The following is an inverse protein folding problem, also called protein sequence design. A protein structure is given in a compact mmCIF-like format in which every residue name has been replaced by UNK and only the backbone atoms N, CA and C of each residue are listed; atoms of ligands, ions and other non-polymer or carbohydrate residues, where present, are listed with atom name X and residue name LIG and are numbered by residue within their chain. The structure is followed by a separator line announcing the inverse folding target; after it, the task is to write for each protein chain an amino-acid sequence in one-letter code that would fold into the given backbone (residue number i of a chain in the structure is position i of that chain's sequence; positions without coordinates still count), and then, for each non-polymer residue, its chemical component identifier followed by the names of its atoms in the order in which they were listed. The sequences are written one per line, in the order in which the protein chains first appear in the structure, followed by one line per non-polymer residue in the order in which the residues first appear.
data_IF_698815961286
#
_entry.id   IF_698815961286
#
_cell.length_a   1.000
_cell.length_b   1.000
_cell.length_c   1.000
_cell.angle_alpha   90.00
_cell.angle_beta   90.00
_cell.angle_gamma   90.00
#
_symmetry.space_group_name_H-M   'P 1'
#
loop_
_entity.id
_entity.type
_entity.pdbx_description
1 polymer ?
#
# COMPACT_ATOMS: atom_id res chain seq x y z
N UNK A 1 8.23 0.86 -14.72
CA UNK A 1 7.62 0.57 -12.95
C UNK A 1 6.21 0.27 -13.36
N UNK A 2 5.65 -0.99 -13.03
CA UNK A 2 4.68 -1.24 -13.13
C UNK A 2 4.33 -2.39 -12.22
N UNK A 3 3.50 -2.50 -11.27
CA UNK A 3 3.33 -3.43 -10.59
C UNK A 3 3.22 -4.84 -10.86
N UNK A 4 3.86 -5.92 -10.45
CA UNK A 4 4.03 -7.07 -10.72
C UNK A 4 2.84 -8.14 -9.89
N UNK A 5 3.35 -7.61 -8.54
CA UNK A 5 2.46 -8.67 -7.69
C UNK A 5 2.25 -7.65 -6.17
N UNK A 6 1.70 -7.54 -5.53
CA UNK A 6 1.11 -7.21 -3.93
C UNK A 6 1.23 -8.32 -3.13
N UNK A 7 2.02 -8.48 -1.81
CA UNK A 7 2.71 -8.90 -0.78
C UNK A 7 1.50 -8.92 0.59
N UNK A 8 1.88 -7.51 0.59
CA UNK A 8 1.05 -7.84 2.30
C UNK A 8 -0.23 -5.81 1.66
N UNK A 9 -0.51 -5.88 2.69
CA UNK A 9 -1.06 -4.46 3.17
C UNK A 9 -1.49 -4.24 4.28
N UNK A 10 -1.15 -3.54 4.99
CA UNK A 10 -2.16 -2.90 6.10
C UNK A 10 -2.33 -1.45 6.04
N UNK A 11 -3.32 -1.00 6.91
CA UNK A 11 -4.11 0.26 7.23
C UNK A 11 -3.49 0.69 8.64
N UNK A 12 -3.32 2.03 8.27
CA UNK A 12 -2.99 2.59 9.76
C UNK A 12 -3.40 3.78 10.21
N UNK A 13 -3.75 4.65 11.26
CA UNK A 13 -4.47 5.74 11.66
C UNK A 13 -3.60 6.68 12.25
N UNK A 14 -2.31 6.49 12.52
CA UNK A 14 -1.04 6.96 13.35
C UNK A 14 -0.32 7.87 12.50
N UNK A 15 -0.70 8.29 11.31
CA UNK A 15 0.21 8.99 10.17
C UNK A 15 0.24 10.27 10.58
N UNK A 16 0.51 11.54 9.34
CA UNK A 16 0.96 13.14 9.83
C UNK A 16 -0.46 13.52 10.47
N UNK A 17 -0.17 13.70 11.85
CA UNK A 17 -0.89 14.40 12.56
C UNK A 17 -2.56 13.55 12.74
N UNK A 18 -1.68 12.47 12.70
CA UNK A 18 -3.02 11.35 12.94
C UNK A 18 -3.78 10.98 11.73
N UNK A 19 -3.56 11.15 10.08
CA UNK A 19 -4.13 11.08 8.89
C UNK A 19 -3.81 9.63 8.61
N UNK A 20 -5.22 8.97 8.49
CA UNK A 20 -4.78 7.29 7.92
C UNK A 20 -4.25 7.56 6.69
N UNK A 21 -3.66 6.19 6.30
CA UNK A 21 -2.82 5.75 5.64
C UNK A 21 -2.81 3.76 5.34
N UNK A 22 -2.44 3.69 4.11
CA UNK A 22 -1.95 2.19 3.64
C UNK A 22 -0.67 2.12 3.48
N UNK A 23 -0.36 1.17 3.83
CA UNK A 23 0.70 0.73 3.76
C UNK A 23 0.83 -0.79 2.67
N UNK A 24 1.53 -0.45 1.60
CA UNK A 24 1.63 -2.02 0.60
C UNK A 24 2.72 -2.61 0.33
N UNK A 25 3.43 -3.30 0.76
CA UNK A 25 4.34 -4.35 0.48
C UNK A 25 4.22 -5.03 -1.45
N UNK A 26 4.60 -4.58 -2.22
CA UNK A 26 5.01 -4.87 -3.67
C UNK A 26 6.33 -5.64 -4.58
N UNK A 27 6.22 -6.28 -5.56
CA UNK A 27 7.43 -6.26 -6.21
C UNK A 27 7.19 -5.76 -7.28
N UNK A 28 7.61 -4.91 -7.92
CA UNK A 28 7.81 -3.81 -8.67
C UNK A 28 8.37 -4.49 -10.55
N UNK A 29 7.93 -4.30 -11.37
CA UNK A 29 8.78 -5.11 -13.01
C UNK A 29 9.30 -3.76 -13.63
N UNK A 30 9.62 -2.79 -12.78
CA UNK A 30 10.90 -1.54 -13.66
C UNK A 30 12.04 -2.37 -13.50
N UNK A 31 13.11 -1.17 -14.08
CA UNK A 31 14.56 -1.35 -14.71
C UNK A 31 14.93 -2.18 -13.51
N UNK A 32 14.56 -1.45 -12.33
CA UNK A 32 15.90 -2.46 -10.64
C UNK A 32 14.59 -3.83 -10.61
N UNK A 33 13.54 -4.12 -11.01
CA UNK A 33 13.02 -5.41 -10.88
C UNK A 33 12.31 -6.10 -9.51
N UNK A 34 12.51 -4.80 -8.37
CA UNK A 34 12.62 -4.72 -7.05
C UNK A 34 11.64 -4.87 -6.11
N UNK A 35 11.68 -5.19 -4.98
CA UNK A 35 10.77 -5.00 -4.04
C UNK A 35 10.35 -3.33 -3.63
N UNK A 36 9.48 -2.99 -3.28
CA UNK A 36 8.68 -1.78 -2.91
C UNK A 36 8.30 -1.86 -1.76
N UNK A 37 8.12 -0.26 -0.93
CA UNK A 37 7.31 -0.39 -0.16
C UNK A 37 6.08 1.23 -0.34
N UNK A 38 5.11 1.34 -0.36
CA UNK A 38 4.27 2.43 -0.89
C UNK A 38 3.59 2.53 0.65
N UNK A 39 3.64 4.01 0.91
CA UNK A 39 3.05 4.74 1.79
C UNK A 39 2.04 5.60 1.13
N UNK A 40 0.75 5.22 1.39
CA UNK A 40 -0.47 5.88 0.95
C UNK A 40 -1.40 6.53 1.25
N UNK A 41 -1.48 7.54 1.27
CA UNK A 41 -2.22 9.04 2.21
C UNK A 41 -3.84 8.76 1.87
N UNK A 42 -4.86 8.96 2.34
CA UNK A 42 -6.29 9.12 1.47
C UNK A 42 -6.12 10.79 0.77
N UNK A 43 -5.45 11.46 0.88
CA UNK A 43 -5.31 12.50 -0.26
C UNK A 43 -4.89 12.17 -1.38
N UNK A 44 -5.44 12.94 -2.19
CA UNK A 44 -4.41 12.24 -3.82
C UNK A 44 -3.13 12.80 -3.95
N UNK A 45 -2.44 12.49 -5.11
CA UNK A 45 -1.04 12.93 -5.14
C UNK A 45 -0.35 12.42 -3.65
N UNK A 46 -0.56 12.26 -2.23
CA UNK A 46 0.02 11.67 -1.44
C UNK A 46 0.59 10.24 -1.37
N UNK A 47 1.09 10.32 -2.26
CA UNK A 47 1.99 8.76 -2.27
C UNK A 47 3.55 8.66 -2.06
N UNK A 48 4.22 7.94 -1.17
CA UNK A 48 5.58 7.93 -1.57
C UNK A 48 5.95 6.12 -1.62
N UNK A 49 6.82 5.96 -2.38
CA UNK A 49 7.41 4.84 -2.40
C UNK A 49 8.99 4.54 -2.61
N UNK A 50 9.11 3.68 -1.99
CA UNK A 50 10.76 3.11 -1.65
C UNK A 50 10.73 1.91 -1.82
N UNK A 51 12.36 1.64 -2.19
CA UNK A 51 12.84 0.06 -2.14
C UNK A 51 13.43 -0.21 -0.92
N UNK A 52 12.57 -1.80 -0.49
CA UNK A 52 12.47 -2.18 0.61
C UNK A 52 14.12 -2.42 1.21
N UNK A 53 14.93 -3.38 0.08
CA UNK A 53 16.27 -3.65 0.37
C UNK A 53 16.83 -2.56 0.55
N UNK A 54 16.86 -1.05 -0.46
CA UNK A 54 17.53 -0.06 0.08
C UNK A 54 17.15 0.66 1.48
N UNK A 55 15.92 0.60 1.64
CA UNK A 55 15.46 1.00 3.09
C UNK A 55 16.43 -0.22 4.45
N UNK A 56 16.56 -1.24 3.96
CA UNK A 56 16.78 -2.09 5.18
C UNK A 56 18.44 -1.78 5.46
N UNK A 57 19.29 -0.84 4.27
CA UNK A 57 20.51 -0.90 4.66
C UNK A 57 20.90 0.93 4.89
N UNK A 58 20.00 1.18 5.25
CA UNK A 58 19.86 2.95 5.74
C UNK A 58 20.14 3.65 4.97
N UNK A 59 19.07 3.45 3.16
CA UNK A 59 19.75 4.16 2.58
C UNK A 59 17.93 5.10 2.28
N UNK A 60 18.34 6.19 2.65
CA UNK A 60 17.16 7.46 2.76
C UNK A 60 17.56 8.24 1.62
N UNK A 61 18.34 8.21 0.93
CA UNK A 61 18.94 9.42 -0.32
C UNK A 61 17.94 9.37 -1.39
N UNK A 62 17.99 10.99 -1.61
CA UNK A 62 17.16 11.46 -2.63
C UNK A 62 17.73 10.87 -4.16
N UNK A 63 16.73 10.14 -4.76
CA UNK A 63 17.61 9.85 -6.53
C UNK A 63 18.33 8.41 -6.04
N UNK A 64 18.17 7.82 -4.54
CA UNK A 64 18.87 6.78 -5.15
C UNK A 64 17.52 5.51 -4.43
N UNK A 65 16.62 5.92 -3.38
CA UNK A 65 15.66 5.23 -2.63
C UNK A 65 14.48 6.20 -2.56
N UNK A 66 14.27 6.74 -3.97
CA UNK A 66 12.77 7.80 -3.93
C UNK A 66 12.68 7.80 -5.55
N UNK A 67 10.77 6.75 -5.40
CA UNK A 67 10.36 6.43 -6.90
C UNK A 67 9.20 7.42 -6.80
N UNK A 68 8.76 7.99 -7.82
CA UNK A 68 7.38 8.58 -8.26
C UNK A 68 6.05 7.89 -8.18
N UNK A 69 5.39 8.20 -6.83
CA UNK A 69 4.68 7.66 -6.14
C UNK A 69 3.57 7.74 -7.38
N UNK A 70 2.89 8.95 -8.15
CA UNK A 70 2.19 9.01 -9.04
C UNK A 70 2.14 7.99 -10.11
N UNK A 71 3.40 7.41 -10.64
CA UNK A 71 3.48 6.13 -11.35
C UNK A 71 2.57 5.20 -11.00
N UNK A 72 3.15 4.75 -9.60
CA UNK A 72 1.81 3.54 -9.05
C UNK A 72 0.72 3.91 -8.31
N UNK A 73 0.26 5.36 -7.81
CA UNK A 73 -0.75 6.16 -7.66
C UNK A 73 -2.15 4.85 -7.93
N UNK A 74 -2.72 5.04 -9.28
CA UNK A 74 -3.81 4.43 -9.96
C UNK A 74 -3.86 2.92 -9.60
N UNK A 75 -2.65 2.05 -9.62
CA UNK A 75 -2.47 0.66 -8.99
C UNK A 75 -3.05 0.75 -7.93
N UNK A 76 -1.90 0.86 -6.74
CA UNK A 76 -2.15 1.03 -5.75
C UNK A 76 -3.87 1.72 -4.97
N UNK A 77 -4.28 2.27 -5.61
CA UNK A 77 -5.78 2.48 -5.60
C UNK A 77 -6.33 1.93 -5.89
N UNK A 78 -6.65 1.37 -6.37
CA UNK A 78 -7.38 0.31 -6.94
C UNK A 78 -7.34 -1.00 -6.25
N UNK A 79 -6.26 -1.36 -5.64
CA UNK A 79 -5.90 -2.40 -5.09
C UNK A 79 -6.30 -2.36 -3.35
N UNK A 80 -5.81 -1.29 -2.69
CA UNK A 80 -6.78 -0.30 -1.59
C UNK A 80 -7.90 -0.71 -1.81
N UNK A 81 -8.86 0.03 -2.97
CA UNK A 81 -10.42 -0.14 -2.94
C UNK A 81 -11.02 -2.03 -2.69
N UNK A 82 -10.49 -2.47 -3.37
CA UNK A 82 -10.60 -4.45 -3.65
C UNK A 82 -9.86 -4.58 -2.08
N UNK A 83 -9.42 -4.33 -1.88
CA UNK A 83 -9.26 -4.90 -0.15
C UNK A 83 -10.07 -4.53 0.82
N UNK A 84 -10.44 -2.97 0.75
CA UNK A 84 -11.49 -2.89 1.32
C UNK A 84 -12.85 -3.63 1.98
N UNK A 85 -13.71 -3.25 -0.04
CA UNK A 85 -14.76 -4.56 -0.31
C UNK A 85 -14.43 -5.63 0.39
N UNK A 86 -13.30 -6.21 0.09
CA UNK A 86 -12.92 -7.68 0.64
C UNK A 86 -13.50 -8.14 2.20
N UNK A 87 -12.97 -6.90 3.18
CA UNK A 87 -13.17 -6.58 4.55
C UNK A 87 -14.45 -6.45 4.71
N UNK A 88 -15.14 -5.23 4.21
CA UNK A 88 -16.18 -5.41 4.19
C UNK A 88 -17.39 -6.58 4.20
N UNK A 89 -16.91 -7.08 2.84
CA UNK A 89 -18.25 -8.45 2.50
C UNK A 89 -17.71 -9.32 3.76
N UNK A 90 -16.36 -9.82 3.92
CA UNK A 90 -16.38 -10.33 5.10
C UNK A 90 -16.91 -10.30 6.72
N UNK A 91 -16.84 -9.02 7.00
CA UNK A 91 -17.59 -8.56 8.58
C UNK A 91 -19.01 -8.58 7.97
N UNK A 92 -19.66 -8.63 7.31
CA UNK A 92 -21.32 -8.43 6.45
C UNK A 92 -21.53 -10.31 6.53
N UNK A 93 -20.63 -10.93 6.14
CA UNK A 93 -21.17 -12.58 6.02
C UNK A 93 -21.10 -13.07 7.79
N UNK A 94 -20.45 -12.35 8.04
CA UNK A 94 -19.58 -13.23 9.64
C UNK A 94 -20.61 -12.38 10.85
N UNK A 95 -21.60 -11.36 10.36
CA UNK A 95 -22.64 -10.88 11.00
C UNK A 95 -24.05 -11.41 10.58
N UNK A 96 -24.32 -12.28 9.99
CA UNK A 96 -25.48 -12.93 9.32
C UNK A 96 -25.42 -14.22 10.13
N UNK A 97 -24.14 -14.88 10.28
CA UNK A 97 -23.78 -16.20 11.01
C UNK A 97 -24.08 -16.13 12.39
N UNK A 98 -24.12 -15.41 12.92
CA UNK A 98 -24.65 -15.01 14.58
C UNK A 98 -25.85 -15.33 14.98
N UNK A 99 -26.86 -15.35 14.58
CA UNK A 99 -28.70 -15.34 14.53
C UNK A 99 -28.53 -16.38 14.64
N UNK A 100 -28.56 -17.34 15.34
CA UNK A 100 -30.19 -18.08 15.69
C UNK A 100 -30.38 -18.37 17.32
N UNK A 101 -31.44 -18.35 17.81
CA UNK A 101 -32.28 -18.50 18.73
C UNK A 101 -32.01 -19.71 19.75
#
# INVERSE_FOLDING_TARGET
MRIQQILDIAFHRNGISGAPFHVILFDDSGEEASRKLAVVFEAAHHVAVLDLAKLAIGNIAFGQNSWRGDVFEPELRLVISECERRVESFHRASDCDGGQP
#
